data_IF_177194616793
#
_entry.id   IF_177194616793
#
_cell.length_a   1.000
_cell.length_b   1.000
_cell.length_c   1.000
_cell.angle_alpha   90.00
_cell.angle_beta   90.00
_cell.angle_gamma   90.00
#
_symmetry.space_group_name_H-M   'P 1'
#
loop_
_entity.id
_entity.type
_entity.pdbx_description
1 polymer ?
#
# COMPACT_ATOMS: atom_id res chain seq x y z
N UNK A 1 28.87 -13.64 -18.10
CA UNK A 1 27.67 -13.10 -18.31
C UNK A 1 26.46 -13.06 -17.42
N UNK A 2 25.24 -12.35 -17.46
CA UNK A 2 24.66 -12.80 -16.60
C UNK A 2 23.58 -13.27 -17.07
N UNK A 3 23.18 -14.42 -15.72
CA UNK A 3 21.82 -15.49 -16.23
C UNK A 3 21.19 -14.65 -15.52
N UNK A 4 19.69 -14.94 -16.60
CA UNK A 4 18.47 -14.66 -16.29
C UNK A 4 18.40 -15.67 -14.87
N UNK A 5 18.30 -14.93 -13.39
CA UNK A 5 17.55 -16.04 -12.54
C UNK A 5 16.30 -15.39 -12.16
N UNK A 6 15.74 -16.51 -12.27
CA UNK A 6 14.09 -16.34 -12.04
C UNK A 6 13.83 -16.15 -10.26
N UNK A 7 12.97 -14.88 -10.06
CA UNK A 7 13.27 -14.91 -8.68
C UNK A 7 12.20 -16.25 -7.99
N UNK A 8 12.40 -16.61 -6.90
CA UNK A 8 11.46 -17.27 -6.27
C UNK A 8 9.67 -17.33 -6.81
N UNK A 9 9.46 -15.82 -6.48
CA UNK A 9 7.93 -15.87 -6.96
C UNK A 9 7.60 -16.17 -8.90
N UNK A 10 8.72 -16.18 -9.24
CA UNK A 10 8.58 -16.60 -10.63
C UNK A 10 8.41 -14.95 -11.88
N UNK A 11 8.80 -14.43 -11.21
CA UNK A 11 9.24 -12.88 -11.83
C UNK A 11 10.93 -13.01 -12.63
N UNK A 12 10.96 -11.70 -13.06
CA UNK A 12 11.98 -11.94 -13.76
C UNK A 12 12.98 -10.72 -12.95
N UNK A 13 12.96 -10.52 -11.93
CA UNK A 13 13.70 -9.84 -11.26
C UNK A 13 15.06 -9.73 -11.35
N UNK A 14 15.48 -11.01 -11.61
CA UNK A 14 17.21 -11.08 -11.72
C UNK A 14 17.86 -10.33 -12.74
N UNK A 15 16.72 -9.85 -14.14
CA UNK A 15 17.25 -9.28 -15.17
C UNK A 15 16.85 -7.36 -14.78
N UNK A 16 17.25 -6.89 -13.50
CA UNK A 16 16.75 -5.88 -13.51
C UNK A 16 18.19 -4.85 -13.16
N UNK A 17 18.46 -3.81 -13.33
CA UNK A 17 19.63 -3.06 -13.66
C UNK A 17 20.04 -3.03 -12.30
N UNK A 18 21.46 -2.96 -12.17
CA UNK A 18 21.86 -3.23 -10.77
C UNK A 18 22.15 -1.94 -9.94
N UNK A 19 21.55 -1.97 -8.80
CA UNK A 19 21.30 -0.45 -8.15
C UNK A 19 22.41 -0.35 -6.89
N UNK A 20 22.70 1.30 -7.17
CA UNK A 20 23.74 1.60 -6.43
C UNK A 20 22.60 2.04 -5.30
N UNK A 21 23.73 2.47 -4.26
CA UNK A 21 22.91 2.46 -2.79
C UNK A 21 23.80 3.77 -1.85
N UNK A 22 23.19 5.29 -1.73
CA UNK A 22 23.63 6.10 -1.53
C UNK A 22 23.60 5.48 0.50
N UNK A 23 24.43 6.45 1.06
CA UNK A 23 25.04 6.50 2.76
C UNK A 23 23.74 5.84 3.57
N UNK A 24 22.47 6.00 2.99
CA UNK A 24 21.30 6.28 4.14
C UNK A 24 20.59 4.59 3.63
N UNK A 25 21.20 4.29 2.36
CA UNK A 25 20.87 2.63 2.11
C UNK A 25 19.87 2.97 1.04
N UNK A 26 19.61 3.77 0.34
CA UNK A 26 18.68 4.10 -0.69
C UNK A 26 19.27 3.33 -2.00
N UNK A 27 18.45 2.39 -2.38
CA UNK A 27 18.89 2.07 -3.81
C UNK A 27 18.62 2.15 -4.89
N UNK A 28 19.16 3.10 -5.60
CA UNK A 28 19.28 3.74 -7.00
C UNK A 28 19.42 3.47 -8.26
N UNK A 29 18.64 3.35 -9.65
CA UNK A 29 19.04 2.76 -10.64
C UNK A 29 19.62 3.67 -11.67
N UNK A 30 19.86 3.44 -13.19
CA UNK A 30 19.86 4.27 -14.21
C UNK A 30 18.42 4.89 -14.32
N UNK A 31 17.17 3.89 -14.33
CA UNK A 31 15.83 4.34 -14.51
C UNK A 31 15.38 4.98 -13.48
N UNK A 32 15.51 5.23 -12.60
CA UNK A 32 14.82 5.98 -11.13
C UNK A 32 16.06 6.10 -10.27
N UNK A 33 16.74 7.98 -10.60
CA UNK A 33 17.80 8.05 -10.01
C UNK A 33 17.36 8.45 -8.33
N UNK A 34 19.02 8.72 -7.59
CA UNK A 34 18.67 8.74 -6.37
C UNK A 34 17.52 10.30 -5.73
N UNK A 35 17.68 11.49 -6.66
CA UNK A 35 16.53 12.34 -5.86
C UNK A 35 15.16 11.84 -6.70
N UNK A 36 15.03 10.98 -7.70
CA UNK A 36 13.44 10.31 -7.82
C UNK A 36 13.26 9.63 -6.53
N UNK A 37 14.13 8.75 -6.26
CA UNK A 37 14.15 8.06 -5.19
C UNK A 37 14.14 8.41 -3.94
N UNK A 38 14.46 9.45 -3.66
CA UNK A 38 14.26 10.15 -2.35
C UNK A 38 13.22 10.50 -2.53
N UNK A 39 12.54 11.10 -3.19
CA UNK A 39 11.45 11.86 -3.35
C UNK A 39 10.28 10.64 -3.10
N UNK A 40 10.22 9.53 -3.56
CA UNK A 40 9.36 8.72 -3.24
C UNK A 40 9.49 8.19 -2.06
N UNK A 41 10.45 8.05 -1.61
CA UNK A 41 11.11 7.34 -0.19
C UNK A 41 10.14 8.41 0.66
N UNK A 42 10.39 10.05 0.13
CA UNK A 42 9.77 10.63 1.50
C UNK A 42 7.74 10.47 1.34
N UNK A 43 7.67 10.59 0.57
CA UNK A 43 6.04 10.39 -0.28
C UNK A 43 5.49 9.52 0.49
N UNK A 44 6.48 7.82 0.51
CA UNK A 44 5.69 7.22 0.51
C UNK A 44 5.65 6.85 2.33
N UNK A 45 6.95 7.54 3.12
CA UNK A 45 6.95 7.89 4.75
C UNK A 45 5.34 8.69 4.82
N UNK A 46 5.60 9.59 4.14
CA UNK A 46 4.54 10.39 4.85
C UNK A 46 3.29 9.84 4.82
N UNK A 47 2.66 9.22 3.49
CA UNK A 47 1.52 8.27 3.28
C UNK A 47 1.24 7.29 4.40
N UNK A 48 3.07 6.27 4.58
CA UNK A 48 2.19 5.86 5.98
C UNK A 48 1.63 6.37 7.02
N UNK A 49 2.04 7.66 7.46
CA UNK A 49 1.87 8.31 8.71
C UNK A 49 0.60 8.50 8.94
N UNK A 50 0.16 9.28 7.24
CA UNK A 50 -1.11 9.49 7.21
C UNK A 50 -2.16 8.73 7.17
N UNK A 51 -1.91 7.30 6.79
CA UNK A 51 -2.70 6.12 6.13
C UNK A 51 -3.08 5.43 7.66
N UNK A 52 -1.80 5.44 8.70
CA UNK A 52 -1.59 4.58 9.77
C UNK A 52 -2.66 5.14 11.06
N UNK A 53 -2.45 6.92 11.00
CA UNK A 53 -3.38 7.75 11.80
C UNK A 53 -4.45 7.09 11.51
N UNK A 54 -4.91 7.55 10.14
CA UNK A 54 -6.28 7.29 9.97
C UNK A 54 -7.29 5.74 10.20
N UNK A 55 -6.72 4.77 9.27
CA UNK A 55 -6.68 3.69 10.40
C UNK A 55 -7.46 3.37 12.16
N UNK A 56 -6.19 4.08 12.74
CA UNK A 56 -6.14 3.89 14.03
C UNK A 56 -7.33 5.08 14.93
N UNK A 57 -7.75 6.14 13.71
CA UNK A 57 -9.10 6.76 14.34
C UNK A 57 -10.01 6.09 14.08
N UNK A 58 -10.07 5.48 12.97
CA UNK A 58 -11.19 4.72 12.19
C UNK A 58 -11.46 3.26 13.19
N UNK A 59 -10.42 2.88 13.75
CA UNK A 59 -10.44 1.65 14.56
C UNK A 59 -11.12 1.94 16.10
N UNK A 60 -10.78 3.61 16.45
CA UNK A 60 -11.34 3.80 18.17
C UNK A 60 -12.68 3.92 17.88
N UNK A 61 -12.93 4.62 16.72
CA UNK A 61 -14.31 5.73 16.17
C UNK A 61 -15.19 4.18 16.63
N UNK A 62 -14.97 3.05 15.81
CA UNK A 62 -16.05 1.91 16.19
C UNK A 62 -15.44 1.24 17.00
N UNK A 63 -14.90 1.07 17.95
CA UNK A 63 -14.51 1.06 19.63
C UNK A 63 -15.52 1.73 20.27
N UNK A 64 -16.06 2.72 19.83
CA UNK A 64 -16.40 3.63 20.72
C UNK A 64 -18.10 3.60 20.33
N UNK A 65 -18.21 3.56 18.95
CA UNK A 65 -19.63 2.63 18.75
C UNK A 65 -20.26 1.83 19.49
N UNK A 66 -19.34 0.84 19.51
CA UNK A 66 -19.53 -0.43 20.56
C UNK A 66 -19.75 0.26 22.12
N UNK A 67 -18.76 0.95 22.83
CA UNK A 67 -19.38 0.99 23.98
C UNK A 67 -20.18 1.73 24.50
N UNK A 68 -21.03 2.68 23.47
CA UNK A 68 -22.18 3.64 23.22
C UNK A 68 -23.23 2.62 23.08
N UNK A 69 -23.24 1.72 22.72
CA UNK A 69 -24.42 0.67 22.71
C UNK A 69 -24.13 -0.43 23.88
N UNK A 70 -23.30 -0.67 24.55
CA UNK A 70 -22.82 -1.48 25.52
C UNK A 70 -23.44 -0.68 27.03
N UNK A 71 -23.35 0.47 27.00
CA UNK A 71 -23.74 1.20 28.15
C UNK A 71 -25.21 1.61 28.17
N UNK A 72 -25.95 0.78 27.36
CA UNK A 72 -27.64 0.76 27.69
C UNK A 72 -28.42 2.19 26.94
N UNK A 73 -27.32 3.09 26.47
CA UNK A 73 -28.04 4.10 26.09
C UNK A 73 -29.26 4.13 24.95
N UNK A 74 -28.61 3.09 23.85
CA UNK A 74 -29.17 2.76 22.72
C UNK A 74 -30.51 1.94 22.91
N UNK A 75 -31.34 1.86 22.14
CA UNK A 75 -32.63 1.07 22.38
C UNK A 75 -32.60 0.45 21.19
N UNK A 76 -32.08 -1.06 21.02
CA UNK A 76 -32.01 -1.64 19.72
C UNK A 76 -32.95 -2.30 19.26
N UNK A 77 -34.32 -2.26 20.18
CA UNK A 77 -35.61 -2.89 19.81
C UNK A 77 -36.59 -2.11 19.26
N UNK A 78 -36.42 -0.92 18.99
CA UNK A 78 -37.17 0.12 18.55
C UNK A 78 -37.15 0.68 17.56
N UNK A 79 -38.56 0.01 16.28
CA UNK A 79 -38.18 -0.32 14.92
C UNK A 79 -36.45 0.32 14.02
N UNK A 80 -35.85 -0.60 14.89
CA UNK A 80 -34.56 -0.98 14.28
C UNK A 80 -33.46 0.26 14.22
N UNK A 81 -34.02 1.61 14.49
CA UNK A 81 -33.14 3.16 13.82
C UNK A 81 -31.95 3.14 14.48
N UNK A 82 -31.80 3.57 15.44
CA UNK A 82 -30.52 4.20 15.75
C UNK A 82 -29.67 2.87 16.08
N UNK A 83 -29.93 1.95 17.01
CA UNK A 83 -29.30 0.47 17.19
C UNK A 83 -28.69 -0.03 15.47
N UNK A 84 -29.19 0.08 14.34
CA UNK A 84 -29.01 -0.42 13.49
C UNK A 84 -28.09 0.63 12.46
N UNK A 85 -28.23 2.31 12.78
CA UNK A 85 -27.64 2.77 11.95
C UNK A 85 -26.07 2.73 12.87
N UNK A 86 -25.71 2.67 14.34
CA UNK A 86 -24.83 2.40 14.58
C UNK A 86 -24.01 0.85 14.10
N UNK A 87 -24.78 0.16 13.84
CA UNK A 87 -24.10 -1.03 13.37
C UNK A 87 -23.92 -0.87 11.96
N UNK A 88 -24.08 -0.28 11.08
CA UNK A 88 -23.95 -0.02 9.58
C UNK A 88 -22.50 0.92 9.92
N UNK A 89 -22.64 1.95 11.02
CA UNK A 89 -21.34 2.77 10.83
C UNK A 89 -19.71 2.20 11.14
N UNK A 90 -20.65 1.47 12.38
CA UNK A 90 -18.90 0.84 12.72
C UNK A 90 -18.50 -0.26 11.88
N UNK A 91 -19.63 -1.22 11.22
CA UNK A 91 -18.97 -1.80 10.24
C UNK A 91 -18.25 -1.26 8.97
N UNK A 92 -18.63 0.18 8.23
CA UNK A 92 -17.96 0.95 7.24
C UNK A 92 -16.78 1.47 8.57
N UNK A 93 -16.48 1.80 9.31
CA UNK A 93 -15.21 2.32 9.59
C UNK A 93 -14.32 1.33 10.31
N UNK A 94 -14.88 -0.25 10.19
CA UNK A 94 -13.83 -1.38 10.71
C UNK A 94 -13.51 -1.71 8.55
N UNK A 95 -14.19 -1.63 8.05
CA UNK A 95 -14.05 -1.92 6.33
C UNK A 95 -12.95 -0.96 5.72
N UNK A 96 -13.07 0.86 6.42
CA UNK A 96 -12.59 1.63 6.02
C UNK A 96 -10.83 1.76 6.67
N UNK A 97 -11.21 1.39 7.61
CA UNK A 97 -9.57 0.79 8.34
C UNK A 97 -9.04 -0.13 8.01
N UNK A 98 -9.73 -1.42 7.61
CA UNK A 98 -8.73 -2.56 6.93
C UNK A 98 -8.12 -1.94 5.53
N UNK A 99 -8.74 -1.56 4.84
CA UNK A 99 -7.91 -0.61 3.46
C UNK A 99 -7.22 0.06 4.06
N UNK A 100 -7.05 0.74 4.60
CA UNK A 100 -6.50 1.50 5.43
C UNK A 100 -4.64 0.65 5.82
N UNK A 101 -4.88 -0.37 6.46
CA UNK A 101 -3.70 -0.94 7.04
C UNK A 101 -3.57 -1.54 5.40
N UNK A 102 -4.45 -1.94 4.95
CA UNK A 102 -3.37 -2.57 3.67
C UNK A 102 -3.11 -1.92 2.77
N UNK A 103 -2.97 -0.48 2.57
CA UNK A 103 -2.57 0.34 1.99
C UNK A 103 -0.85 0.20 2.10
N UNK A 104 -0.95 0.87 4.02
CA UNK A 104 0.45 0.18 4.44
C UNK A 104 1.40 -0.56 4.43
N UNK A 105 0.62 -1.79 4.23
CA UNK A 105 1.52 -3.14 4.56
C UNK A 105 2.11 -3.18 2.64
N UNK A 106 1.28 -2.53 1.70
CA UNK A 106 2.00 -2.00 -0.11
C UNK A 106 2.70 -0.78 0.20
N UNK A 107 2.57 0.34 0.95
CA UNK A 107 3.86 1.15 1.24
C UNK A 107 5.10 0.18 2.04
N UNK A 108 4.87 -0.32 2.81
CA UNK A 108 5.89 -1.02 3.57
C UNK A 108 6.79 -1.84 2.51
N UNK A 109 6.22 -2.64 1.64
CA UNK A 109 7.03 -3.34 0.70
C UNK A 109 7.53 -2.50 -0.51
N UNK A 110 6.95 -1.23 -0.76
CA UNK A 110 7.69 -0.43 -1.26
C UNK A 110 9.13 0.00 -0.93
N UNK A 111 8.78 0.35 0.38
CA UNK A 111 9.82 1.07 0.90
C UNK A 111 11.08 -0.12 1.20
N UNK A 112 11.12 -1.42 1.37
CA UNK A 112 11.58 -2.85 1.36
C UNK A 112 12.49 -2.75 0.17
N UNK A 113 11.77 -2.22 -0.99
CA UNK A 113 12.17 -2.24 -2.50
C UNK A 113 13.38 -1.30 -2.30
N UNK A 114 12.87 0.17 -2.20
CA UNK A 114 14.00 0.98 -2.04
C UNK A 114 15.09 0.18 -1.21
N UNK A 115 15.07 -0.62 -0.41
CA UNK A 115 16.37 -0.65 0.63
C UNK A 115 17.14 -1.49 -0.67
N UNK A 116 16.46 -2.65 -1.17
CA UNK A 116 16.84 -3.67 -1.96
C UNK A 116 17.54 -3.34 -3.06
N UNK A 117 16.51 -1.84 -3.58
CA UNK A 117 17.29 -1.11 -4.97
C UNK A 117 16.42 -1.82 -6.09
N UNK A 118 15.10 -2.55 -6.29
CA UNK A 118 14.24 -2.95 -7.02
C UNK A 118 12.99 -2.28 -7.32
N UNK A 119 13.06 -0.86 -6.46
CA UNK A 119 11.58 0.10 -6.43
C UNK A 119 11.79 0.61 -7.93
N UNK A 120 10.54 0.62 -8.10
CA UNK A 120 9.92 1.18 -9.69
C UNK A 120 9.64 -0.47 -10.96
N UNK A 121 10.14 -0.85 -10.29
CA UNK A 121 10.13 -2.11 -11.61
C UNK A 121 9.09 -3.41 -11.22
N UNK A 122 8.07 -3.56 -12.35
CA UNK A 122 7.02 -4.27 -12.42
C UNK A 122 7.29 -5.56 -11.62
N UNK A 123 6.94 -6.02 -10.74
CA UNK A 123 7.34 -7.24 -9.74
C UNK A 123 6.58 -8.48 -11.03
N UNK A 124 5.76 -8.13 -12.26
CA UNK A 124 5.58 -9.45 -12.88
C UNK A 124 6.32 -9.68 -14.00
N UNK A 125 6.77 -8.37 -14.94
CA UNK A 125 7.98 -8.00 -15.87
C UNK A 125 9.16 -7.71 -15.46
N UNK A 126 9.39 -7.29 -14.82
CA UNK A 126 10.58 -6.20 -14.55
C UNK A 126 10.77 -5.33 -15.44
N UNK A 127 9.49 -4.79 -16.20
CA UNK A 127 9.63 -3.18 -16.85
C UNK A 127 9.80 -2.16 -15.66
N UNK A 128 10.50 -1.15 -16.03
CA UNK A 128 9.91 -0.05 -15.26
C UNK A 128 8.52 0.19 -15.34
N UNK A 129 8.31 0.85 -14.06
CA UNK A 129 6.88 1.51 -13.99
C UNK A 129 6.86 2.94 -14.45
N UNK A 130 6.00 3.80 -15.27
CA UNK A 130 6.23 5.47 -15.64
C UNK A 130 6.20 5.95 -14.42
N UNK A 131 7.57 6.84 -14.78
CA UNK A 131 7.29 7.67 -13.52
C UNK A 131 6.10 8.68 -13.01
N UNK A 132 5.33 9.06 -13.79
CA UNK A 132 3.72 9.77 -13.46
C UNK A 132 3.08 8.85 -12.66
N UNK A 133 3.15 7.29 -13.22
CA UNK A 133 2.20 6.41 -12.47
C UNK A 133 2.94 6.02 -11.15
N UNK A 134 4.50 6.24 -10.54
CA UNK A 134 5.07 6.51 -9.09
C UNK A 134 4.78 7.24 -8.47
N UNK A 135 4.57 8.14 -9.26
CA UNK A 135 4.27 9.94 -8.69
C UNK A 135 2.76 9.73 -8.08
N UNK A 136 2.28 9.46 -8.74
CA UNK A 136 0.32 9.28 -8.21
C UNK A 136 0.51 8.18 -7.36
N UNK A 137 0.80 7.25 -7.68
CA UNK A 137 1.17 5.66 -6.90
C UNK A 137 2.02 5.00 -6.54
N UNK A 138 2.78 5.71 -5.51
CA UNK A 138 4.45 5.65 -5.02
C UNK A 138 4.96 3.97 -5.15
N UNK A 139 3.47 3.45 -4.47
CA UNK A 139 3.69 1.94 -3.98
C UNK A 139 3.38 1.08 -5.00
N UNK A 140 2.74 1.41 -6.03
CA UNK A 140 2.43 0.14 -7.36
C UNK A 140 3.72 -0.44 -7.50
N UNK A 141 3.12 -1.29 -8.25
CA UNK A 141 3.97 -3.16 -8.21
C UNK A 141 4.52 -3.08 -9.63
N UNK A 142 3.19 -2.83 -10.59
CA UNK A 142 3.01 -3.42 -11.75
C UNK A 142 2.37 -2.16 -12.59
N UNK A 143 2.65 -2.65 -14.34
CA UNK A 143 2.29 -1.46 -15.14
C UNK A 143 0.96 -1.35 -14.90
N UNK A 144 0.05 -0.50 -15.80
CA UNK A 144 -1.27 -0.44 -16.19
C UNK A 144 -2.30 -1.37 -16.50
N UNK A 145 -0.99 -1.83 -17.77
CA UNK A 145 -1.59 -2.79 -19.25
C UNK A 145 -1.54 -4.11 -18.23
N UNK A 146 -0.63 -4.11 -17.50
CA UNK A 146 -0.27 -5.84 -16.30
C UNK A 146 -1.63 -5.63 -15.33
N UNK A 147 -1.74 -4.54 -15.09
CA UNK A 147 -2.76 -4.60 -14.25
C UNK A 147 -4.42 -5.17 -14.60
N UNK A 148 -4.84 -4.43 -15.87
CA UNK A 148 -5.96 -4.81 -16.55
C UNK A 148 -5.71 -6.23 -17.24
N UNK A 149 -4.84 -6.47 -17.74
CA UNK A 149 -4.62 -7.95 -17.87
C UNK A 149 -4.87 -8.86 -17.18
N UNK A 150 -4.39 -8.63 -15.71
CA UNK A 150 -4.00 -9.59 -14.45
C UNK A 150 -5.90 -9.51 -14.32
N UNK A 151 -6.45 -8.99 -14.17
CA UNK A 151 -7.88 -8.83 -14.23
C UNK A 151 -8.51 -9.56 -14.67
N UNK A 152 -8.20 -9.27 -16.16
CA UNK A 152 -8.97 -10.42 -17.56
C UNK A 152 -8.71 -11.34 -17.22
N UNK A 153 -7.59 -11.95 -16.86
CA UNK A 153 -7.66 -13.13 -16.79
C UNK A 153 -8.23 -14.24 -16.09
N UNK A 154 -9.00 -13.70 -15.10
CA UNK A 154 -9.19 -14.51 -14.09
C UNK A 154 -10.49 -15.30 -14.83
#
# INVERSE_FOLDING_TARGET
MATTATHPDGSALGDLPKPRFNKEGLGYTKDFDLAFVKEMFDALQAERVKLTGQAKRLEDEAHQLVEEAEMGDVQFDDEGGEGDTMIVERERDLALSAQAREAVVEIDEALDRIKRGTYGYSVMSGRPVPRERLEAIPWATVLVEEKVGGIGRR
#
